data_IF_292021040126
#
_entry.id   IF_292021040126
#
_cell.length_a   1.000
_cell.length_b   1.000
_cell.length_c   1.000
_cell.angle_alpha   90.00
_cell.angle_beta   90.00
_cell.angle_gamma   90.00
#
_symmetry.space_group_name_H-M   'P 1'
#
loop_
_entity.id
_entity.type
_entity.pdbx_description
1 polymer ?
#
# COMPACT_ATOMS: atom_id res chain seq x y z
N UNK A 1 22.83 -34.39 24.64
CA UNK A 1 22.29 -33.68 24.47
C UNK A 1 22.38 -32.45 24.16
N UNK A 2 22.70 -31.61 23.01
CA UNK A 2 23.09 -30.28 22.42
C UNK A 2 21.92 -29.32 23.89
N UNK A 3 21.95 -28.30 24.36
CA UNK A 3 21.27 -27.28 24.86
C UNK A 3 20.31 -27.42 24.07
N UNK A 4 19.30 -26.75 24.37
CA UNK A 4 17.93 -26.44 24.15
C UNK A 4 17.94 -25.30 23.79
N UNK A 5 18.45 -25.17 22.43
CA UNK A 5 18.81 -23.12 21.80
C UNK A 5 17.11 -23.38 21.63
N UNK A 6 16.38 -22.26 21.85
CA UNK A 6 15.36 -21.57 22.14
C UNK A 6 15.17 -21.47 20.33
N UNK A 7 14.12 -22.19 19.51
CA UNK A 7 13.92 -21.54 18.33
C UNK A 7 13.96 -20.29 17.76
N UNK A 8 13.14 -19.27 19.06
CA UNK A 8 13.23 -18.07 18.81
C UNK A 8 14.38 -17.31 19.97
N UNK A 9 15.52 -17.25 19.68
CA UNK A 9 15.92 -16.41 20.68
C UNK A 9 15.67 -14.63 20.91
N UNK A 10 15.71 -14.13 21.93
CA UNK A 10 15.10 -12.38 22.56
C UNK A 10 14.84 -11.47 20.54
N UNK A 11 16.63 -11.44 20.45
CA UNK A 11 16.73 -11.02 19.32
C UNK A 11 15.88 -10.92 18.08
N UNK A 12 15.80 -12.78 17.61
CA UNK A 12 14.79 -13.06 16.68
C UNK A 12 13.63 -12.94 16.91
N UNK A 13 13.16 -12.74 18.36
CA UNK A 13 12.03 -12.65 18.74
C UNK A 13 11.33 -10.70 18.15
N UNK A 14 12.27 -9.92 18.31
CA UNK A 14 12.09 -8.79 18.15
C UNK A 14 12.19 -8.18 16.72
N UNK A 15 12.89 -8.97 15.98
CA UNK A 15 12.89 -9.08 14.43
C UNK A 15 11.55 -9.89 13.77
N UNK A 16 11.37 -10.27 14.23
CA UNK A 16 9.73 -11.22 13.96
C UNK A 16 8.84 -9.77 13.99
N UNK A 17 8.59 -9.82 15.47
CA UNK A 17 7.35 -8.73 15.85
C UNK A 17 7.67 -7.69 15.05
N UNK A 18 8.95 -7.05 14.49
CA UNK A 18 9.17 -5.91 13.18
C UNK A 18 8.43 -6.13 11.90
N UNK A 19 8.94 -7.50 11.26
CA UNK A 19 8.96 -7.62 10.02
C UNK A 19 7.40 -8.57 10.04
N UNK A 20 6.27 -9.23 10.93
CA UNK A 20 5.34 -9.39 10.71
C UNK A 20 4.10 -8.75 10.16
N UNK A 21 3.73 -7.78 11.06
CA UNK A 21 2.56 -6.87 10.31
C UNK A 21 3.04 -6.49 9.41
N UNK A 22 3.88 -6.21 8.68
CA UNK A 22 4.81 -5.71 7.71
C UNK A 22 4.76 -6.19 6.84
N UNK A 23 4.60 -7.98 6.71
CA UNK A 23 4.58 -8.73 5.44
C UNK A 23 3.11 -9.11 5.47
N UNK A 24 1.80 -8.98 7.02
CA UNK A 24 0.86 -9.14 6.99
C UNK A 24 -0.25 -8.44 5.68
N UNK A 25 0.46 -7.09 6.30
CA UNK A 25 -0.06 -5.70 5.52
C UNK A 25 0.61 -4.98 4.46
N UNK A 26 1.56 -6.17 3.89
CA UNK A 26 2.00 -6.21 3.03
C UNK A 26 3.15 -4.75 2.71
N UNK A 27 3.56 -4.06 3.06
CA UNK A 27 4.37 -2.96 3.27
C UNK A 27 4.51 -1.97 4.58
N UNK A 28 3.68 -1.32 5.47
CA UNK A 28 3.47 -0.80 6.18
C UNK A 28 4.36 -0.77 7.12
N UNK A 29 5.02 0.13 7.98
CA UNK A 29 6.17 -0.12 9.15
C UNK A 29 6.15 0.30 10.02
N UNK A 30 4.99 -0.31 10.91
CA UNK A 30 4.40 -0.15 12.19
C UNK A 30 5.12 -0.12 13.10
N UNK A 31 6.40 -0.99 13.66
CA UNK A 31 7.38 -1.00 14.30
C UNK A 31 8.57 -1.21 13.81
N UNK A 32 9.09 0.34 14.42
CA UNK A 32 10.48 0.16 13.86
C UNK A 32 11.85 0.40 14.82
N UNK A 33 12.50 0.06 14.69
CA UNK A 33 13.63 -0.61 15.78
C UNK A 33 14.59 0.83 16.57
N UNK A 34 13.82 1.78 16.34
CA UNK A 34 14.23 3.33 17.23
C UNK A 34 12.77 3.75 17.55
N UNK A 35 13.16 5.12 18.37
CA UNK A 35 11.55 5.58 18.70
C UNK A 35 11.66 6.39 17.39
N UNK A 36 10.96 6.15 16.39
CA UNK A 36 10.01 7.17 15.50
C UNK A 36 8.79 7.87 15.85
N UNK A 37 8.99 9.44 15.47
CA UNK A 37 7.82 10.23 16.33
C UNK A 37 6.00 9.41 15.59
N UNK A 38 5.44 9.87 16.74
CA UNK A 38 4.33 9.49 16.64
C UNK A 38 3.28 9.46 14.76
N UNK A 39 3.66 11.02 14.39
CA UNK A 39 3.22 11.56 12.69
C UNK A 39 3.62 10.63 12.00
N UNK A 40 5.34 9.85 12.15
CA UNK A 40 5.48 8.59 10.59
C UNK A 40 4.39 7.59 10.66
N UNK A 41 4.41 6.65 11.65
CA UNK A 41 2.94 5.56 11.72
C UNK A 41 1.57 6.29 11.46
N UNK A 42 1.20 7.49 11.62
CA UNK A 42 0.11 8.02 11.48
C UNK A 42 -0.44 8.37 9.66
N UNK A 43 0.89 9.13 9.54
CA UNK A 43 0.96 8.97 8.08
C UNK A 43 1.08 7.77 7.32
N UNK A 44 1.30 6.88 7.25
CA UNK A 44 1.69 5.35 7.05
C UNK A 44 -0.10 4.52 7.12
N UNK A 45 -0.22 4.80 8.35
CA UNK A 45 -1.65 4.37 8.32
C UNK A 45 -2.77 5.05 7.63
N UNK A 46 -2.69 6.42 7.26
CA UNK A 46 -3.68 7.48 6.83
C UNK A 46 -3.23 7.08 5.12
N UNK A 47 -2.15 6.65 4.48
CA UNK A 47 -1.99 6.11 3.65
C UNK A 47 -2.23 4.68 2.82
N UNK A 48 -2.44 3.85 4.27
CA UNK A 48 -2.66 2.25 3.76
C UNK A 48 -4.26 2.14 3.78
N UNK A 49 -4.62 3.03 4.93
CA UNK A 49 -6.41 2.91 4.42
C UNK A 49 -6.95 4.47 3.73
N UNK A 50 -6.27 4.68 2.62
CA UNK A 50 -6.74 5.78 1.50
C UNK A 50 -7.41 5.26 0.45
N UNK A 51 -7.14 3.77 -0.19
CA UNK A 51 -8.67 2.83 -0.86
C UNK A 51 -9.36 2.98 -0.28
N UNK A 52 -9.57 2.32 0.86
CA UNK A 52 -10.79 2.04 2.00
C UNK A 52 -11.54 3.55 2.15
N UNK A 53 -10.98 4.82 2.50
CA UNK A 53 -11.78 5.95 2.65
C UNK A 53 -12.18 6.08 1.57
N UNK A 54 -11.57 6.22 0.39
CA UNK A 54 -12.09 6.81 -1.01
C UNK A 54 -13.58 6.18 -1.56
N UNK A 55 -12.84 4.71 -1.53
CA UNK A 55 -13.91 3.71 -2.16
C UNK A 55 -14.77 3.00 -1.19
N UNK A 56 -14.57 3.85 0.65
CA UNK A 56 -15.87 3.41 1.45
C UNK A 56 -16.64 4.53 1.21
N UNK A 57 -16.51 5.83 0.90
CA UNK A 57 -17.36 6.66 0.63
C UNK A 57 -17.95 6.65 -0.76
N UNK A 58 -17.39 5.90 -1.54
CA UNK A 58 -18.10 5.45 -2.99
C UNK A 58 -19.07 4.35 -2.91
N UNK A 59 -18.59 3.78 -2.05
CA UNK A 59 -19.96 2.58 -1.34
C UNK A 59 -21.14 3.26 -0.49
N UNK A 60 -20.57 4.05 0.45
CA UNK A 60 -21.72 4.81 1.38
C UNK A 60 -23.07 5.86 0.42
N UNK A 61 -22.17 6.21 -0.12
CA UNK A 61 -23.01 7.29 -1.65
C UNK A 61 -24.09 6.49 -2.35
N UNK A 62 -23.72 5.15 -2.75
CA UNK A 62 -24.37 4.46 -3.50
C UNK A 62 -24.86 4.19 -2.63
N UNK A 63 -25.10 3.38 -1.44
CA UNK A 63 -26.18 2.70 -0.64
C UNK A 63 -27.02 3.84 0.03
N UNK A 64 -27.15 5.08 0.15
CA UNK A 64 -27.74 5.74 0.38
C UNK A 64 -28.62 6.25 -0.92
N UNK A 65 -28.24 5.88 -1.96
CA UNK A 65 -28.81 6.16 -2.94
C UNK A 65 -28.33 7.39 -3.86
N UNK A 66 -27.58 7.97 -3.40
CA UNK A 66 -27.50 9.17 -3.92
C UNK A 66 -26.66 9.19 -4.76
N UNK A 67 -25.68 8.35 -5.14
CA UNK A 67 -25.10 7.74 -6.61
C UNK A 67 -25.30 6.85 -6.80
N UNK A 68 -25.54 6.42 -8.13
CA UNK A 68 -25.71 5.61 -9.12
C UNK A 68 -24.02 4.63 -8.78
N UNK A 69 -24.42 3.60 -9.00
CA UNK A 69 -22.91 2.07 -8.73
C UNK A 69 -21.84 3.08 -10.06
N UNK A 70 -22.14 3.19 -11.30
CA UNK A 70 -20.86 3.61 -12.29
C UNK A 70 -20.60 4.74 -11.40
N UNK A 71 -21.20 5.84 -11.17
CA UNK A 71 -20.81 6.98 -10.58
C UNK A 71 -20.10 7.13 -9.61
N UNK A 72 -20.50 6.38 -8.88
CA UNK A 72 -19.76 5.99 -7.09
C UNK A 72 -17.96 5.60 -7.32
N UNK A 73 -17.83 4.42 -8.35
CA UNK A 73 -17.20 3.43 -9.15
C UNK A 73 -15.37 4.96 -9.79
N UNK A 74 -16.63 5.62 -10.61
CA UNK A 74 -15.60 6.72 -11.03
C UNK A 74 -15.39 7.83 -10.22
N UNK A 75 -15.97 8.36 -9.17
CA UNK A 75 -15.73 8.91 -8.27
C UNK A 75 -14.23 8.58 -6.87
N UNK A 76 -14.57 7.41 -7.04
CA UNK A 76 -13.86 6.51 -5.85
C UNK A 76 -12.05 6.36 -6.58
N UNK A 77 -12.19 5.83 -8.00
CA UNK A 77 -11.15 5.77 -8.96
C UNK A 77 -10.50 7.23 -9.29
N UNK A 78 -11.14 8.60 -9.22
CA UNK A 78 -10.62 9.06 -8.89
C UNK A 78 -10.14 9.98 -7.95
N UNK A 79 -10.91 9.97 -7.01
CA UNK A 79 -10.13 10.26 -5.64
C UNK A 79 -8.92 9.98 -5.58
N UNK A 80 -8.68 8.26 -5.95
CA UNK A 80 -7.61 7.44 -5.38
C UNK A 80 -6.60 7.62 -6.75
N UNK A 81 -6.93 8.26 -7.47
CA UNK A 81 -6.06 8.37 -8.75
C UNK A 81 -5.11 10.65 -7.94
N UNK A 82 -6.22 11.23 -7.91
CA UNK A 82 -5.79 12.52 -7.71
C UNK A 82 -5.00 12.33 -6.11
N UNK A 83 -4.94 11.66 -5.35
CA UNK A 83 -4.47 11.19 -4.13
C UNK A 83 -2.71 10.86 -4.28
N UNK A 84 -3.08 9.57 -5.19
CA UNK A 84 -1.79 8.87 -6.34
C UNK A 84 -0.61 10.12 -6.40
N UNK A 85 -1.75 10.98 -7.63
CA UNK A 85 -0.92 11.79 -7.89
C UNK A 85 -0.09 12.62 -6.50
N UNK A 86 -0.97 13.62 -5.97
CA UNK A 86 -0.52 14.25 -5.02
C UNK A 86 1.01 13.72 -4.26
N UNK A 87 0.27 12.49 -3.78
CA UNK A 87 1.90 11.42 -3.18
C UNK A 87 3.15 11.53 -3.85
N UNK A 88 2.96 11.23 -4.79
CA UNK A 88 3.97 10.73 -6.26
C UNK A 88 4.41 12.38 -6.33
N UNK A 89 3.76 13.44 -6.69
CA UNK A 89 4.45 14.86 -6.81
C UNK A 89 5.41 15.40 -5.56
N UNK A 90 4.53 14.90 -4.38
CA UNK A 90 5.66 15.02 -3.14
C UNK A 90 6.56 14.51 -2.70
N UNK A 91 6.79 12.98 -3.54
CA UNK A 91 7.74 11.99 -3.53
C UNK A 91 8.70 12.42 -4.52
N UNK A 92 8.46 12.91 -5.90
CA UNK A 92 9.22 13.39 -6.72
C UNK A 92 10.01 14.89 -6.45
N UNK A 93 9.20 15.70 -6.17
CA UNK A 93 9.73 17.33 -5.13
C UNK A 93 10.59 16.79 -3.55
N UNK A 94 10.58 16.50 -2.53
CA UNK A 94 11.59 15.54 -2.16
C UNK A 94 12.72 15.14 -2.80
N UNK A 95 12.52 14.30 -3.62
CA UNK A 95 14.15 13.75 -4.49
C UNK A 95 14.83 15.08 -5.23
N UNK A 96 14.14 15.88 -5.77
CA UNK A 96 14.66 16.73 -6.39
C UNK A 96 15.32 18.07 -5.30
N UNK A 97 15.08 17.94 -4.28
CA UNK A 97 15.45 18.70 -3.41
C UNK A 97 16.91 18.09 -2.24
N UNK A 98 17.10 16.88 -2.39
CA UNK A 98 18.22 16.17 -1.43
C UNK A 98 19.56 16.14 -2.34
N UNK A 99 20.74 16.37 -1.91
CA UNK A 99 21.89 16.30 -1.94
C UNK A 99 22.39 14.82 -2.79
N UNK A 100 23.40 14.82 -3.95
CA UNK A 100 23.74 13.67 -4.64
C UNK A 100 24.38 13.07 -3.51
N UNK A 101 24.98 13.54 -2.60
CA UNK A 101 25.82 12.43 -1.44
C UNK A 101 23.92 11.62 -0.68
N UNK A 102 23.20 12.28 0.25
CA UNK A 102 22.20 11.80 0.45
C UNK A 102 21.50 10.56 -0.24
N UNK A 103 21.55 10.88 -2.03
CA UNK A 103 21.08 9.67 -2.73
C UNK A 103 21.54 8.45 -2.82
N UNK A 104 23.00 8.63 -2.67
CA UNK A 104 24.26 7.27 -2.40
C UNK A 104 23.74 6.75 -1.33
N UNK A 105 23.74 7.17 0.03
CA UNK A 105 23.32 6.68 1.40
C UNK A 105 21.77 5.89 1.34
N UNK A 106 21.18 6.26 1.02
CA UNK A 106 19.79 5.47 1.20
C UNK A 106 19.23 4.85 -0.37
N UNK A 107 20.52 4.78 -1.33
CA UNK A 107 20.35 3.48 -1.94
C UNK A 107 20.93 2.02 -1.24
N UNK A 108 21.47 2.35 -0.54
CA UNK A 108 22.08 0.67 0.12
C UNK A 108 21.03 0.22 1.11
N UNK A 109 20.16 -0.59 0.36
CA UNK A 109 19.26 -1.32 1.27
C UNK A 109 19.50 -2.17 2.14
N UNK A 110 20.97 -2.21 2.58
CA UNK A 110 21.94 -2.79 3.53
C UNK A 110 21.90 -1.84 5.01
N UNK A 111 21.08 -0.64 4.64
CA UNK A 111 21.38 0.68 5.88
C UNK A 111 20.12 0.96 6.12
N UNK A 112 19.22 -0.22 6.19
CA UNK A 112 17.92 -0.19 6.82
C UNK A 112 17.58 -0.23 8.37
N UNK A 113 19.14 0.07 9.05
CA UNK A 113 18.89 0.33 10.38
C UNK A 113 19.75 1.30 10.82
N UNK A 114 20.29 2.57 9.41
CA UNK A 114 20.55 3.95 9.45
C UNK A 114 19.33 4.74 10.23
N UNK A 115 19.75 5.27 11.35
CA UNK A 115 18.44 5.90 12.42
C UNK A 115 18.03 7.18 11.82
N UNK A 116 16.91 6.95 11.44
CA UNK A 116 16.87 9.08 10.53
C UNK A 116 16.08 9.53 11.10
N UNK A 117 16.83 10.86 11.28
CA UNK A 117 16.65 11.72 12.26
C UNK A 117 15.35 12.95 11.65
N UNK A 118 14.33 12.43 12.30
CA UNK A 118 12.79 13.28 11.63
C UNK A 118 12.74 14.37 12.23
N UNK A 119 13.23 15.25 11.76
CA UNK A 119 12.77 16.73 12.05
C UNK A 119 11.46 17.22 11.87
N UNK A 120 10.73 16.78 11.00
CA UNK A 120 9.31 17.18 10.52
C UNK A 120 8.71 16.91 9.93
N UNK A 121 7.47 16.55 9.95
CA UNK A 121 6.25 15.66 9.59
C UNK A 121 5.81 15.86 7.86
N UNK A 122 6.49 17.11 7.48
CA UNK A 122 6.99 17.11 5.57
C UNK A 122 8.31 17.40 5.22
N UNK A 123 9.18 16.97 6.39
CA UNK A 123 11.01 16.78 5.96
C UNK A 123 11.19 16.16 4.65
N UNK A 124 11.87 16.28 3.54
CA UNK A 124 12.17 15.77 2.70
C UNK A 124 12.52 14.29 2.90
N UNK A 125 13.04 13.85 4.03
CA UNK A 125 13.59 12.67 4.65
C UNK A 125 12.42 11.56 5.21
N UNK A 126 11.42 12.94 5.71
CA UNK A 126 9.94 11.64 6.35
C UNK A 126 9.03 12.07 5.21
N UNK A 127 8.83 12.68 3.89
CA UNK A 127 8.52 11.80 2.79
C UNK A 127 8.85 10.75 2.29
N UNK A 128 10.14 10.62 2.05
CA UNK A 128 10.70 9.56 1.12
C UNK A 128 11.18 8.25 2.03
N UNK A 129 10.97 8.75 2.95
CA UNK A 129 10.80 7.37 3.72
C UNK A 129 9.71 6.60 3.77
N UNK A 130 7.92 7.30 3.87
CA UNK A 130 6.64 7.43 3.97
C UNK A 130 6.44 6.60 2.87
N UNK A 131 7.15 7.49 1.71
CA UNK A 131 6.47 6.90 -0.26
C UNK A 131 8.17 7.80 -1.07
N UNK A 132 9.04 6.19 -0.57
CA UNK A 132 10.04 6.53 -1.89
C UNK A 132 9.53 6.54 -3.24
N UNK A 133 9.97 7.60 -3.64
CA UNK A 133 9.41 7.99 -5.63
C UNK A 133 10.07 6.59 -6.40
N UNK A 134 9.35 6.71 -7.39
CA UNK A 134 9.92 5.84 -8.14
C UNK A 134 10.92 5.93 -8.99
N UNK A 135 11.73 5.20 -9.79
CA UNK A 135 12.40 5.96 -10.43
C UNK A 135 12.64 6.28 -11.83
N UNK A 136 11.66 5.72 -12.21
CA UNK A 136 11.18 6.35 -13.82
C UNK A 136 9.86 6.95 -14.22
N UNK A 137 9.95 8.23 -14.27
CA UNK A 137 8.48 8.76 -14.63
C UNK A 137 7.76 8.18 -15.14
N UNK A 138 7.50 7.51 -16.02
CA UNK A 138 6.81 5.99 -16.63
C UNK A 138 5.97 5.89 -15.80
N UNK A 139 6.93 5.21 -14.66
CA UNK A 139 6.94 3.89 -13.82
C UNK A 139 5.34 4.94 -12.61
N UNK A 140 5.68 6.29 -12.78
CA UNK A 140 4.82 7.19 -11.70
C UNK A 140 3.43 7.57 -12.33
N UNK A 141 3.58 7.38 -13.82
CA UNK A 141 2.30 7.75 -14.64
C UNK A 141 1.53 6.37 -14.72
N UNK A 142 2.29 5.29 -14.78
CA UNK A 142 1.31 3.99 -14.60
C UNK A 142 0.73 3.78 -13.21
N UNK A 143 1.42 3.82 -11.92
CA UNK A 143 1.23 3.59 -10.95
C UNK A 143 0.27 4.34 -10.37
N UNK A 144 0.16 5.97 -10.94
CA UNK A 144 -1.16 6.70 -10.50
C UNK A 144 -2.18 6.19 -11.05
N UNK A 145 -2.56 5.89 -12.17
CA UNK A 145 -3.05 5.55 -13.33
C UNK A 145 -3.75 4.13 -12.87
N UNK A 146 -2.78 2.85 -12.36
CA UNK A 146 -3.38 2.09 -12.05
C UNK A 146 -3.81 1.69 -10.82
N UNK A 147 -3.73 2.56 -9.79
CA UNK A 147 -4.04 3.09 -8.36
C UNK A 147 -5.19 3.55 -8.51
N UNK A 148 -6.05 4.24 -9.28
CA UNK A 148 -7.02 4.95 -9.46
C UNK A 148 -8.04 3.94 -10.59
N UNK A 149 -7.51 3.41 -11.02
CA UNK A 149 -8.48 1.84 -12.19
C UNK A 149 -9.10 0.75 -10.87
N UNK A 150 -7.90 0.15 -9.66
CA UNK A 150 -8.15 -0.77 -8.98
C UNK A 150 -8.63 -0.37 -7.86
N UNK A 151 -8.51 1.06 -7.58
CA UNK A 151 -10.01 1.94 -6.36
C UNK A 151 -11.10 1.79 -6.79
N UNK A 152 -11.52 2.26 -8.13
CA UNK A 152 -12.62 2.63 -8.59
C UNK A 152 -13.46 1.12 -9.21
N UNK A 153 -12.83 0.19 -9.76
CA UNK A 153 -13.22 -1.01 -10.42
C UNK A 153 -13.52 -2.36 -8.37
N UNK A 154 -12.01 -1.88 -8.01
CA UNK A 154 -12.45 -2.58 -5.91
C UNK A 154 -13.69 -1.83 -5.88
N UNK A 155 -13.94 -0.26 -5.80
CA UNK A 155 -15.38 -0.15 -5.22
C UNK A 155 -16.26 -1.05 -5.79
N UNK A 156 -16.23 -0.86 -7.12
CA UNK A 156 -17.25 -0.96 -7.93
C UNK A 156 -17.90 -2.90 -7.36
N UNK A 157 -16.64 -3.97 -7.46
CA UNK A 157 -17.18 -5.34 -6.63
C UNK A 157 -17.40 -5.21 -5.50
N UNK A 158 -16.92 -5.04 -4.81
CA UNK A 158 -16.86 -4.56 -3.70
C UNK A 158 -18.61 -4.06 -2.85
N UNK A 159 -18.99 -3.61 -3.71
CA UNK A 159 -21.02 -3.35 -3.74
C UNK A 159 -21.65 -4.25 -2.98
N UNK A 160 -21.85 -4.38 -1.71
CA UNK A 160 -22.74 -5.34 -0.75
C UNK A 160 -24.00 -5.90 -1.50
N UNK A 161 -24.13 -5.26 -2.29
CA UNK A 161 -25.53 -5.27 -3.05
C UNK A 161 -25.44 -6.54 -4.32
N UNK A 162 -23.76 -6.64 -4.91
CA UNK A 162 -23.01 -6.95 -5.62
C UNK A 162 -22.83 -8.45 -5.61
N UNK A 163 -21.96 -8.80 -4.14
CA UNK A 163 -21.08 -9.72 -3.41
C UNK A 163 -22.46 -10.76 -2.76
N UNK A 164 -23.70 -10.02 -2.29
CA UNK A 164 -24.74 -10.39 -1.96
C UNK A 164 -25.78 -11.51 -3.13
N UNK A 165 -25.30 -10.70 -4.47
CA UNK A 165 -26.37 -11.35 -5.52
C UNK A 165 -25.25 -12.41 -6.08
N UNK A 166 -23.75 -12.24 -5.90
CA UNK A 166 -22.67 -13.64 -6.62
C UNK A 166 -22.68 -14.46 -4.99
N UNK A 167 -22.88 -14.40 -3.83
CA UNK A 167 -22.64 -15.48 -2.78
C UNK A 167 -23.63 -16.21 -2.04
N UNK A 168 -24.73 -15.25 -2.70
CA UNK A 168 -26.50 -16.22 -2.14
C UNK A 168 -26.57 -16.19 -0.93
N UNK A 169 -25.58 -15.15 -0.10
CA UNK A 169 -25.94 -15.23 1.77
C UNK A 169 -24.90 -13.74 2.15
N UNK A 170 -25.77 -13.08 2.71
CA UNK A 170 -25.69 -11.84 3.38
C UNK A 170 -24.09 -12.05 3.99
N UNK A 171 -24.25 -13.02 5.17
CA UNK A 171 -22.94 -13.47 6.16
C UNK A 171 -22.00 -13.53 5.26
N UNK A 172 -21.90 -14.48 4.44
CA UNK A 172 -20.43 -14.72 3.58
C UNK A 172 -19.99 -13.59 2.59
N UNK A 173 -21.11 -12.82 2.49
CA UNK A 173 -20.99 -11.18 1.53
C UNK A 173 -20.17 -10.39 2.50
N UNK A 174 -20.87 -9.90 3.39
CA UNK A 174 -20.01 -9.16 4.72
C UNK A 174 -18.46 -9.42 5.22
N UNK A 175 -17.90 -11.28 5.21
CA UNK A 175 -16.88 -11.30 5.44
C UNK A 175 -16.03 -11.41 4.02
N UNK A 176 -16.39 -11.51 3.08
CA UNK A 176 -15.66 -11.02 1.63
C UNK A 176 -15.73 -9.33 1.67
N UNK A 177 -16.34 -9.11 2.05
CA UNK A 177 -16.21 -7.28 2.01
C UNK A 177 -15.24 -6.86 2.99
N UNK A 178 -15.35 -7.49 3.96
CA UNK A 178 -14.15 -6.96 4.82
C UNK A 178 -12.31 -7.29 4.32
N UNK A 179 -12.40 -8.39 4.18
CA UNK A 179 -11.28 -8.77 3.35
C UNK A 179 -10.97 -8.24 2.02
N UNK A 180 -11.79 -8.09 1.38
CA UNK A 180 -11.49 -7.64 -0.52
C UNK A 180 -11.11 -6.09 0.16
N UNK A 181 -11.57 -5.40 1.02
CA UNK A 181 -11.46 -3.76 1.53
C UNK A 181 -9.62 -4.18 1.80
N UNK A 182 -9.34 -5.27 2.45
CA UNK A 182 -8.01 -4.79 3.20
C UNK A 182 -6.64 -6.18 1.85
N UNK A 183 -7.54 -6.39 1.06
CA UNK A 183 -6.75 -6.80 -0.08
C UNK A 183 -6.55 -5.20 -0.90
N UNK A 184 -7.49 -4.73 -1.07
CA UNK A 184 -7.57 -3.35 -1.85
C UNK A 184 -6.43 -2.48 -1.50
N UNK A 185 -6.27 -2.28 0.04
CA UNK A 185 -5.46 -1.41 0.65
C UNK A 185 -4.25 -2.04 0.56
N UNK A 186 -3.58 -3.32 0.76
CA UNK A 186 -2.54 -4.10 0.52
C UNK A 186 -1.78 -3.70 -1.48
N UNK A 187 -2.96 -3.68 -1.85
CA UNK A 187 -2.55 -3.32 -3.16
C UNK A 187 -1.77 -1.99 -4.06
N UNK A 188 -3.10 -1.45 -3.60
CA UNK A 188 -3.33 0.30 -3.48
C UNK A 188 -1.88 0.71 -2.68
N UNK A 189 -1.60 0.30 -1.68
CA UNK A 189 -0.60 0.58 -0.79
C UNK A 189 1.11 0.65 -1.49
N UNK A 190 0.84 -0.88 -2.14
CA UNK A 190 1.92 -1.02 -3.04
C UNK A 190 2.65 -0.47 -4.16
N UNK A 191 1.47 -0.12 -5.03
CA UNK A 191 1.39 1.41 -6.39
C UNK A 191 2.02 2.02 -5.66
N UNK A 192 1.79 2.88 -4.81
CA UNK A 192 2.23 4.22 -4.17
C UNK A 192 3.15 4.61 -3.42
N UNK A 193 3.73 3.25 -2.32
CA UNK A 193 4.70 3.27 -2.07
C UNK A 193 5.52 2.54 -2.08
N UNK A 194 5.45 0.90 -2.17
CA UNK A 194 5.92 0.19 -2.33
C UNK A 194 5.75 -1.25 -1.69
N UNK A 195 6.28 -2.43 -2.38
CA UNK A 195 6.08 -3.76 -1.42
C UNK A 195 6.95 -3.94 -0.45
N UNK A 196 6.77 -4.32 0.46
CA UNK A 196 7.99 -4.64 1.55
C UNK A 196 9.19 -5.48 0.68
N UNK A 197 9.94 -5.33 1.66
CA UNK A 197 11.19 -5.97 1.25
C UNK A 197 11.17 -7.56 1.63
N UNK A 198 11.21 -8.21 0.45
CA UNK A 198 10.94 -9.60 0.84
C UNK A 198 12.36 -9.94 1.05
N UNK A 199 13.21 -10.73 2.00
CA UNK A 199 14.39 -11.26 2.81
C UNK A 199 15.11 -11.86 1.46
N UNK A 200 14.71 -12.35 0.84
CA UNK A 200 15.49 -13.40 -0.15
C UNK A 200 15.46 -12.15 -1.93
N UNK A 201 14.75 -11.63 -2.58
CA UNK A 201 14.70 -10.79 -3.35
C UNK A 201 16.03 -9.59 -3.17
N UNK A 202 16.55 -9.37 -4.18
CA UNK A 202 17.66 -8.65 -4.13
C UNK A 202 16.54 -7.18 -5.43
N UNK A 203 16.01 -6.57 -4.85
CA UNK A 203 16.03 -5.33 -5.18
C UNK A 203 16.36 -4.70 -6.08
N UNK A 204 17.81 -5.09 -6.11
CA UNK A 204 19.04 -4.67 -7.26
C UNK A 204 18.73 -4.89 -8.45
N UNK A 205 18.11 -5.95 -8.88
CA UNK A 205 17.36 -7.00 -10.04
C UNK A 205 16.24 -6.70 -10.68
N UNK A 206 15.16 -5.76 -9.46
CA UNK A 206 13.38 -5.38 -9.88
C UNK A 206 14.35 -3.83 -10.98
N UNK A 207 15.05 -3.99 -11.96
CA UNK A 207 15.37 -2.52 -12.94
C UNK A 207 14.24 -2.14 -13.24
N UNK A 208 12.81 -2.83 -13.66
CA UNK A 208 12.04 -2.10 -14.16
C UNK A 208 10.96 -1.62 -12.84
N UNK A 209 10.76 -1.87 -11.50
CA UNK A 209 10.07 -2.53 -10.68
C UNK A 209 8.55 -2.55 -10.98
N UNK A 210 8.80 -4.03 -11.42
CA UNK A 210 7.65 -5.16 -11.78
C UNK A 210 7.09 -5.18 -10.27
N UNK A 211 7.68 -5.47 -8.86
CA UNK A 211 7.55 -6.25 -8.18
C UNK A 211 5.74 -5.74 -7.93
N UNK A 212 5.76 -4.45 -7.62
CA UNK A 212 4.87 -3.81 -7.21
C UNK A 212 3.20 -3.69 -8.06
N UNK A 213 3.21 -4.09 -8.96
CA UNK A 213 2.41 -4.43 -10.12
C UNK A 213 1.59 -6.22 -9.77
N UNK A 214 2.74 -7.09 -9.23
CA UNK A 214 1.97 -8.12 -9.36
C UNK A 214 0.39 -8.60 -8.46
N UNK A 215 0.41 -7.62 -7.24
CA UNK A 215 -0.40 -7.52 -6.26
C UNK A 215 -2.01 -6.90 -6.88
N UNK A 216 -2.19 -5.90 -7.75
CA UNK A 216 -3.17 -5.24 -8.29
C UNK A 216 -3.17 -6.16 -9.62
N UNK A 217 -2.27 -6.92 -10.30
CA UNK A 217 -2.55 -7.82 -11.50
C UNK A 217 -3.29 -9.36 -10.73
N UNK A 218 -3.24 -9.60 -10.03
CA UNK A 218 -3.87 -10.98 -9.52
C UNK A 218 -5.12 -10.56 -8.82
N UNK A 219 -5.46 -9.46 -8.36
CA UNK A 219 -6.72 -8.97 -8.22
C UNK A 219 -7.60 -8.43 -9.30
N UNK A 220 -7.35 -7.95 -10.26
CA UNK A 220 -7.86 -8.13 -11.75
C UNK A 220 -8.20 -9.17 -12.62
N UNK A 221 -7.44 -10.54 -11.91
CA UNK A 221 -7.31 -11.72 -12.56
C UNK A 221 -8.87 -12.27 -12.06
N UNK A 222 -8.46 -12.27 -10.63
CA UNK A 222 -9.67 -12.54 -9.75
C UNK A 222 -11.13 -11.59 -10.43
N UNK A 223 -10.92 -10.36 -10.27
CA UNK A 223 -12.07 -9.62 -10.50
C UNK A 223 -12.91 -10.42 -12.28
N UNK A 224 -11.88 -11.00 -13.17
CA UNK A 224 -12.14 -10.79 -14.58
C UNK A 224 -12.59 -12.36 -14.27
N UNK A 225 -12.23 -13.38 -13.44
CA UNK A 225 -13.05 -14.80 -13.61
C UNK A 225 -14.22 -14.66 -12.69
N UNK A 226 -14.19 -14.09 -11.48
CA UNK A 226 -15.55 -13.70 -10.96
C UNK A 226 -16.96 -13.12 -11.38
N UNK A 227 -16.21 -12.27 -12.53
CA UNK A 227 -17.80 -11.56 -13.66
C UNK A 227 -17.89 -12.62 -14.82
N UNK A 228 -17.07 -13.52 -14.91
CA UNK A 228 -17.15 -14.60 -16.70
C UNK A 228 -18.40 -15.55 -15.91
N UNK A 229 -18.68 -15.78 -14.46
CA UNK A 229 -19.78 -16.73 -13.93
C UNK A 229 -20.75 -16.28 -13.53
#
# INVERSE_FOLDING_TARGET
MGPDVPLLNEYKQEFFWKRFPQTVLGGPRFKLGYCAPPYVYAGQAILFLTPWLFGGIGTLLCQLHLLQALHATVLSGMLMFGAAAVIQALASYAARRTTPLERFGALNVLLDEEEIEFTHCFSSETVRFIAPGKRFGLNVVLHTILAGLLCGLGTWYVLLGRLTVLYGSIGVSVVIYIFSWVTLCIAGYSLIVNTATETATFQAQDTYEITPLTRPLYIFIFIAVDLIH
#
